data_IF_327716356674
#
_entry.id   IF_327716356674
#
_cell.length_a   1.000
_cell.length_b   1.000
_cell.length_c   1.000
_cell.angle_alpha   90.00
_cell.angle_beta   90.00
_cell.angle_gamma   90.00
#
_symmetry.space_group_name_H-M   'P 1'
#
loop_
_entity.id
_entity.type
_entity.pdbx_description
1 polymer ?
#
# COMPACT_ATOMS: atom_id res chain seq x y z
N UNK A 1 1.41 23.49 23.40
CA UNK A 1 1.23 22.57 24.26
C UNK A 1 1.86 21.21 23.90
N UNK A 2 2.46 21.27 22.40
CA UNK A 2 2.18 19.75 22.21
C UNK A 2 3.51 19.04 22.85
N UNK A 3 4.62 19.44 23.13
CA UNK A 3 5.80 19.06 24.43
C UNK A 3 5.72 18.77 25.35
N UNK A 4 4.77 19.41 26.53
CA UNK A 4 4.16 19.00 27.47
C UNK A 4 3.65 17.38 27.92
N UNK A 5 3.16 17.24 27.34
CA UNK A 5 2.75 15.80 27.07
C UNK A 5 4.07 14.60 26.53
N UNK A 6 5.21 15.20 26.42
CA UNK A 6 6.18 14.11 25.88
C UNK A 6 6.54 12.92 26.68
N UNK A 7 6.49 12.74 28.08
CA UNK A 7 7.17 11.46 28.62
C UNK A 7 5.58 10.60 28.88
N UNK A 8 4.16 11.60 28.85
CA UNK A 8 2.83 10.15 28.41
C UNK A 8 2.88 9.87 26.94
N UNK A 9 3.59 10.51 25.69
CA UNK A 9 3.35 10.34 24.40
C UNK A 9 4.75 8.85 24.41
N UNK A 10 5.72 9.18 24.65
CA UNK A 10 6.38 8.42 24.85
C UNK A 10 6.30 7.11 25.64
N UNK A 11 5.51 6.74 26.63
CA UNK A 11 4.88 5.70 27.16
C UNK A 11 4.10 5.24 26.11
N UNK A 12 3.40 6.03 25.48
CA UNK A 12 1.76 5.63 24.82
C UNK A 12 2.54 4.83 23.36
N UNK A 13 3.82 5.76 22.88
CA UNK A 13 4.28 5.21 21.94
C UNK A 13 5.16 3.40 21.97
N UNK A 14 6.03 3.71 23.49
CA UNK A 14 6.78 2.17 23.93
C UNK A 14 5.73 0.62 23.62
N UNK A 15 4.54 1.68 24.79
CA UNK A 15 3.75 0.48 25.28
C UNK A 15 2.25 0.19 24.08
N UNK A 16 1.62 1.14 23.89
CA UNK A 16 0.32 0.51 23.77
C UNK A 16 0.50 1.20 22.05
N UNK A 17 1.15 1.67 21.33
CA UNK A 17 1.51 1.55 20.02
C UNK A 17 2.07 0.71 19.23
N UNK A 18 2.92 0.53 19.98
CA UNK A 18 4.15 -0.73 19.84
C UNK A 18 3.43 -1.85 19.70
N UNK A 19 2.26 -2.32 20.86
CA UNK A 19 1.42 -3.41 21.52
C UNK A 19 0.22 -3.66 19.74
N UNK A 20 -0.09 -2.40 19.03
CA UNK A 20 -1.04 -2.61 18.16
C UNK A 20 -0.11 -3.03 16.87
N UNK A 21 0.82 -2.19 16.66
CA UNK A 21 2.26 -2.45 15.38
C UNK A 21 2.22 -4.12 15.68
N UNK A 22 2.56 -4.68 16.49
CA UNK A 22 3.41 -6.12 17.23
C UNK A 22 2.31 -6.97 17.12
N UNK A 23 1.05 -6.79 17.24
CA UNK A 23 -0.11 -7.25 16.88
C UNK A 23 -1.09 -7.30 15.36
N UNK A 24 -0.77 -6.30 14.90
CA UNK A 24 -0.68 -6.23 13.61
C UNK A 24 -0.06 -7.17 12.46
N UNK A 25 1.38 -6.89 12.36
CA UNK A 25 2.41 -7.51 12.37
C UNK A 25 1.91 -8.72 12.61
N UNK A 26 2.15 -9.44 13.39
CA UNK A 26 1.56 -11.21 13.48
C UNK A 26 0.53 -11.39 12.81
N UNK A 27 -0.64 -10.37 13.01
CA UNK A 27 -1.63 -10.75 11.84
C UNK A 27 -1.78 -10.87 10.63
N UNK A 28 -0.83 -10.34 10.11
CA UNK A 28 -0.57 -9.58 8.56
C UNK A 28 0.53 -11.08 8.28
N UNK A 29 1.62 -11.50 8.95
CA UNK A 29 2.22 -12.39 9.33
C UNK A 29 1.27 -13.86 8.81
N UNK A 30 0.69 -14.38 9.93
CA UNK A 30 -0.29 -15.33 9.72
C UNK A 30 -0.68 -15.37 8.66
N UNK A 31 -1.78 -14.48 8.00
CA UNK A 31 -2.02 -14.06 7.01
C UNK A 31 -1.08 -14.55 5.56
N UNK A 32 -0.38 -13.92 5.69
CA UNK A 32 0.82 -14.19 4.81
C UNK A 32 1.50 -15.64 4.46
N UNK A 33 1.30 -16.09 5.40
CA UNK A 33 1.96 -17.69 6.00
C UNK A 33 0.91 -18.70 5.27
N UNK A 34 -0.56 -18.61 5.76
CA UNK A 34 -1.71 -18.53 5.28
C UNK A 34 -1.75 -18.96 3.29
N UNK A 35 -1.51 -17.85 3.20
CA UNK A 35 -1.40 -17.34 1.72
C UNK A 35 -0.54 -18.76 1.23
N UNK A 36 0.68 -18.51 1.51
CA UNK A 36 1.91 -19.20 0.86
C UNK A 36 1.77 -20.76 1.42
N UNK A 37 1.42 -21.38 2.61
CA UNK A 37 0.85 -22.61 3.10
C UNK A 37 -0.01 -23.08 2.93
N UNK A 38 -1.18 -22.53 2.84
CA UNK A 38 -2.80 -22.97 2.79
C UNK A 38 -2.78 -24.24 3.96
N UNK A 39 -2.21 -23.51 4.86
CA UNK A 39 -2.75 -24.22 6.16
C UNK A 39 -3.92 -24.84 6.97
N UNK A 40 -5.02 -23.56 6.88
CA UNK A 40 -6.04 -23.51 7.32
C UNK A 40 -6.94 -24.34 6.13
N UNK A 41 -6.32 -24.86 4.86
CA UNK A 41 -7.06 -24.99 3.73
C UNK A 41 -6.82 -26.83 3.68
N UNK A 42 -5.48 -26.95 3.94
CA UNK A 42 -5.21 -28.85 4.13
C UNK A 42 -5.48 -29.27 5.81
N UNK A 43 -5.70 -28.05 6.47
CA UNK A 43 -6.51 -28.33 7.81
C UNK A 43 -8.19 -28.80 8.04
N UNK A 44 -8.77 -28.11 6.97
CA UNK A 44 -9.98 -29.06 6.35
C UNK A 44 -9.97 -29.92 5.70
N UNK A 45 -8.39 -30.17 5.12
CA UNK A 45 -8.11 -31.42 4.00
C UNK A 45 -8.24 -32.64 5.43
N UNK A 46 -7.21 -32.91 6.28
CA UNK A 46 -7.17 -34.12 7.22
C UNK A 46 -8.51 -34.83 7.06
N UNK A 47 -10.01 -34.46 7.21
CA UNK A 47 -10.68 -35.61 7.35
C UNK A 47 -11.67 -36.03 5.97
N UNK A 48 -10.48 -36.00 5.23
CA UNK A 48 -10.55 -36.37 3.56
C UNK A 48 -9.77 -37.49 3.06
N UNK A 49 -10.16 -38.75 3.02
CA UNK A 49 -9.52 -39.93 3.02
C UNK A 49 -8.46 -39.86 1.83
N UNK A 50 -8.47 -38.76 0.84
CA UNK A 50 -7.39 -39.06 -0.10
C UNK A 50 -6.39 -38.55 -0.21
N UNK A 51 -5.92 -38.16 1.35
CA UNK A 51 -4.48 -37.81 1.43
C UNK A 51 -3.58 -38.18 2.47
N UNK A 52 -3.19 -38.97 1.96
CA UNK A 52 -2.06 -39.92 3.15
C UNK A 52 -0.93 -39.23 3.50
N UNK A 53 -0.81 -39.06 2.43
CA UNK A 53 0.71 -38.05 2.22
C UNK A 53 0.98 -36.48 2.78
N UNK A 54 -0.41 -36.01 3.04
CA UNK A 54 -0.32 -35.01 3.39
C UNK A 54 -0.37 -34.45 5.05
N UNK A 55 -0.45 -35.37 5.80
CA UNK A 55 0.10 -35.12 7.38
C UNK A 55 1.22 -35.08 7.64
N UNK A 56 2.39 -34.85 6.71
CA UNK A 56 4.02 -34.38 7.15
C UNK A 56 4.07 -32.96 6.55
N UNK A 57 2.93 -32.80 5.68
CA UNK A 57 2.69 -30.92 4.86
C UNK A 57 2.21 -30.32 6.08
N UNK A 58 1.11 -30.61 6.49
CA UNK A 58 0.60 -29.93 7.94
C UNK A 58 0.77 -29.79 9.26
N UNK A 59 2.06 -30.58 9.29
CA UNK A 59 2.96 -30.67 10.74
C UNK A 59 3.46 -29.45 10.34
N UNK A 60 4.15 -29.31 9.12
CA UNK A 60 5.52 -28.56 8.75
C UNK A 60 4.33 -27.21 8.54
N UNK A 61 3.74 -27.25 8.12
CA UNK A 61 2.70 -25.94 8.03
C UNK A 61 2.36 -25.74 9.64
N UNK A 62 1.94 -26.13 10.31
CA UNK A 62 1.36 -25.79 12.12
C UNK A 62 2.97 -25.57 12.93
N UNK A 63 3.85 -25.87 12.35
CA UNK A 63 5.26 -25.92 12.87
C UNK A 63 5.54 -24.78 12.67
N UNK A 64 5.58 -24.17 11.42
CA UNK A 64 5.86 -22.46 10.89
C UNK A 64 5.45 -21.78 11.39
N UNK A 65 3.94 -21.97 11.75
CA UNK A 65 2.72 -20.89 12.31
C UNK A 65 3.03 -20.82 13.95
N UNK A 66 3.61 -22.17 14.38
CA UNK A 66 4.36 -21.87 15.75
C UNK A 66 5.52 -21.01 16.44
N UNK A 67 6.28 -21.32 15.27
CA UNK A 67 7.85 -20.94 15.56
C UNK A 67 7.10 -19.46 15.20
N UNK A 68 7.22 -19.08 13.85
CA UNK A 68 6.51 -17.38 13.79
C UNK A 68 5.54 -16.98 14.50
N UNK A 69 5.06 -17.04 15.00
CA UNK A 69 4.56 -16.76 16.33
C UNK A 69 4.58 -16.67 18.06
N UNK A 70 6.02 -18.11 17.62
CA UNK A 70 6.80 -17.99 19.10
C UNK A 70 7.45 -16.79 19.26
N UNK A 71 8.37 -16.68 17.60
CA UNK A 71 9.12 -15.39 17.37
C UNK A 71 8.56 -13.98 17.66
N UNK A 72 7.56 -13.85 17.13
CA UNK A 72 6.67 -12.51 17.24
C UNK A 72 6.42 -12.08 19.07
N UNK A 73 5.94 -13.33 19.58
CA UNK A 73 6.22 -13.14 21.25
C UNK A 73 7.46 -12.82 21.69
N UNK A 74 8.41 -13.34 21.55
CA UNK A 74 9.47 -13.23 21.90
C UNK A 74 10.40 -11.58 21.60
N UNK A 75 10.26 -11.23 20.50
CA UNK A 75 10.38 -9.89 19.61
C UNK A 75 9.43 -8.85 20.50
N UNK A 76 8.53 -8.77 20.66
CA UNK A 76 7.09 -8.20 21.44
C UNK A 76 7.96 -8.08 22.81
N UNK A 77 7.80 -9.18 23.93
CA UNK A 77 8.55 -9.08 24.76
C UNK A 77 9.59 -8.00 25.21
N UNK A 78 10.47 -8.72 24.44
CA UNK A 78 11.79 -8.28 24.22
C UNK A 78 11.74 -6.43 24.10
N UNK A 79 11.16 -6.48 23.10
CA UNK A 79 10.85 -4.77 22.89
C UNK A 79 10.43 -4.00 24.50
N UNK A 80 9.30 -4.49 24.78
CA UNK A 80 8.52 -4.00 25.84
C UNK A 80 9.17 -3.96 26.91
N UNK A 81 10.41 -5.03 27.32
CA UNK A 81 11.27 -4.62 28.38
C UNK A 81 12.47 -3.56 28.27
N UNK A 82 12.32 -3.47 26.84
CA UNK A 82 13.80 -3.19 26.80
C UNK A 82 14.01 -1.27 27.46
N UNK A 83 13.38 -0.77 27.78
CA UNK A 83 13.81 0.42 28.84
C UNK A 83 14.03 0.00 29.90
N UNK A 84 13.98 -1.47 30.32
CA UNK A 84 14.14 -1.77 32.09
C UNK A 84 15.30 -2.19 31.94
N UNK A 85 15.94 -3.10 30.81
CA UNK A 85 16.98 -3.95 30.41
C UNK A 85 18.19 -2.85 29.92
N UNK A 86 17.90 -1.74 29.32
CA UNK A 86 18.85 -0.43 29.26
C UNK A 86 19.57 -0.19 30.68
N UNK A 87 18.20 0.01 31.62
CA UNK A 87 18.61 0.78 33.07
C UNK A 87 19.60 0.17 33.61
N UNK A 88 19.12 -2.06 33.80
CA UNK A 88 19.34 -2.47 34.52
C UNK A 88 20.71 -3.23 34.43
N UNK A 89 21.28 -2.68 32.95
CA UNK A 89 22.63 -3.18 32.35
C UNK A 89 22.96 -4.35 31.99
N UNK A 90 21.69 -5.36 32.06
CA UNK A 90 21.75 -6.47 31.33
C UNK A 90 21.88 -6.17 29.55
N UNK A 91 22.96 -7.21 29.43
CA UNK A 91 23.41 -6.80 27.58
C UNK A 91 23.41 -5.50 27.38
N UNK A 92 24.53 -4.91 28.18
CA UNK A 92 24.77 -3.08 27.70
C UNK A 92 24.85 -2.73 26.92
N UNK A 93 25.52 -2.97 25.53
CA UNK A 93 25.88 -2.41 24.44
C UNK A 93 24.42 -2.33 23.49
N UNK A 94 23.66 -4.04 23.29
CA UNK A 94 22.96 -4.21 22.47
C UNK A 94 21.73 -3.52 23.07
N UNK A 95 21.03 -3.74 24.15
CA UNK A 95 20.43 -3.15 24.70
C UNK A 95 19.58 -1.18 25.03
N UNK A 96 21.10 -0.71 25.20
CA UNK A 96 21.44 0.96 24.63
C UNK A 96 21.31 1.27 23.48
N UNK A 97 21.95 0.52 22.30
CA UNK A 97 21.97 0.87 21.42
C UNK A 97 20.19 0.76 20.39
N UNK A 98 19.70 -0.50 21.13
CA UNK A 98 18.44 -0.41 20.57
C UNK A 98 17.55 0.52 21.49
N UNK A 99 17.57 0.75 22.25
CA UNK A 99 17.14 1.96 23.20
C UNK A 99 17.14 2.75 22.93
N UNK A 100 18.22 3.67 22.60
CA UNK A 100 18.46 4.75 22.25
C UNK A 100 17.77 4.70 20.63
N UNK A 101 18.15 3.63 19.68
CA UNK A 101 17.12 3.82 18.42
C UNK A 101 15.52 4.01 18.39
N UNK A 102 15.00 3.18 19.65
CA UNK A 102 13.69 3.48 19.47
C UNK A 102 13.13 4.68 19.90
N UNK A 103 13.84 5.87 21.10
CA UNK A 103 13.38 7.07 21.45
C UNK A 103 14.36 8.00 19.86
N UNK A 104 15.31 7.13 19.05
CA UNK A 104 15.40 8.16 18.12
C UNK A 104 14.10 8.12 17.14
N UNK A 105 13.45 6.67 16.84
CA UNK A 105 12.52 6.85 16.01
C UNK A 105 11.17 7.37 16.61
N UNK A 106 10.79 7.16 18.00
CA UNK A 106 10.17 8.21 18.32
C UNK A 106 9.87 9.73 18.34
N UNK A 107 11.39 10.06 18.71
CA UNK A 107 11.51 11.73 17.61
C UNK A 107 11.15 12.09 16.46
N UNK A 108 11.71 11.24 15.50
CA UNK A 108 11.39 11.08 14.17
C UNK A 108 9.80 11.25 13.73
N UNK A 109 9.17 9.80 14.35
CA UNK A 109 7.73 10.17 14.59
C UNK A 109 6.84 11.71 15.04
N UNK A 110 7.16 11.87 16.39
CA UNK A 110 6.44 12.94 17.03
C UNK A 110 7.32 14.24 16.00
N UNK A 111 8.12 14.04 15.45
CA UNK A 111 8.94 15.83 14.31
C UNK A 111 7.68 15.69 12.97
N UNK A 112 7.62 13.88 12.44
CA UNK A 112 7.44 13.82 10.94
C UNK A 112 5.71 13.96 11.05
N UNK A 113 5.13 13.25 11.97
CA UNK A 113 3.36 13.16 11.99
C UNK A 113 2.81 14.06 12.72
N UNK A 114 1.77 14.64 11.95
CA UNK A 114 0.81 15.15 12.59
C UNK A 114 0.08 14.47 14.01
N UNK A 115 -0.63 15.16 14.80
CA UNK A 115 -1.18 14.82 15.73
C UNK A 115 -2.45 13.48 15.77
N UNK A 116 -3.33 14.29 14.42
CA UNK A 116 -4.23 13.76 14.49
C UNK A 116 -4.12 13.39 12.24
N UNK A 117 -4.95 12.16 12.25
CA UNK A 117 -5.33 11.63 11.03
C UNK A 117 -6.48 12.43 10.76
N UNK A 118 -6.97 12.39 9.07
CA UNK A 118 -7.86 13.53 8.67
C UNK A 118 -9.61 12.83 9.28
N UNK A 119 -9.28 11.35 9.35
CA UNK A 119 -10.64 10.67 9.97
C UNK A 119 -11.29 10.69 11.05
N UNK A 120 -9.97 11.54 12.03
CA UNK A 120 -10.03 11.76 13.28
C UNK A 120 -10.88 12.85 13.70
N UNK A 121 -10.71 13.71 12.49
CA UNK A 121 -11.13 15.58 12.80
C UNK A 121 -12.63 15.19 12.37
N UNK A 122 -13.40 15.60 12.78
CA UNK A 122 -15.02 15.81 12.37
C UNK A 122 -15.45 17.29 11.98
N UNK A 123 -14.34 18.75 12.65
CA UNK A 123 -15.10 19.82 12.05
C UNK A 123 -13.47 20.24 11.71
N UNK A 124 -14.02 21.12 10.56
CA UNK A 124 -12.64 21.77 9.94
C UNK A 124 -11.54 22.78 11.19
N UNK A 125 -12.41 23.38 12.09
CA UNK A 125 -11.53 24.12 12.97
C UNK A 125 -10.44 23.27 13.48
N UNK A 126 -10.73 22.13 13.74
CA UNK A 126 -9.21 20.75 14.20
C UNK A 126 -8.40 20.95 13.00
N UNK A 127 -8.30 21.39 11.86
CA UNK A 127 -7.41 21.32 10.72
C UNK A 127 -5.94 20.94 10.75
N UNK A 128 -5.62 22.31 11.48
CA UNK A 128 -3.98 21.76 12.24
C UNK A 128 -3.40 21.25 12.79
N UNK A 129 -4.32 20.23 13.35
CA UNK A 129 -3.96 19.55 13.91
C UNK A 129 -3.62 17.96 12.85
N UNK A 130 -3.84 17.64 11.80
CA UNK A 130 -3.68 17.08 10.87
C UNK A 130 -2.93 17.22 9.81
N UNK A 131 -2.54 18.86 9.62
CA UNK A 131 -1.48 19.45 8.78
C UNK A 131 -0.29 19.49 8.93
N UNK A 132 0.47 19.26 8.11
CA UNK A 132 2.14 19.37 7.87
C UNK A 132 2.53 20.49 8.00
N UNK A 133 1.98 21.72 7.83
CA UNK A 133 2.10 23.03 7.57
C UNK A 133 1.44 23.55 8.72
N UNK A 134 2.21 24.64 9.56
CA UNK A 134 1.35 25.82 10.40
C UNK A 134 0.74 26.63 9.72
N UNK A 135 0.08 27.63 10.60
CA UNK A 135 -0.95 28.61 9.71
C UNK A 135 -0.17 29.65 9.71
N UNK A 136 1.07 30.28 10.08
CA UNK A 136 2.01 31.32 10.19
C UNK A 136 3.15 31.19 8.24
N UNK A 137 2.59 29.99 8.06
CA UNK A 137 3.40 29.30 6.69
C UNK A 137 2.75 29.02 5.07
N UNK A 138 1.34 29.60 5.71
CA UNK A 138 0.28 29.89 4.84
C UNK A 138 0.46 31.00 4.37
N UNK A 139 1.38 31.29 3.19
CA UNK A 139 1.61 32.38 2.37
C UNK A 139 1.85 31.81 1.01
N UNK A 140 0.98 32.22 -0.21
CA UNK A 140 1.00 31.97 -1.31
C UNK A 140 2.69 31.34 -1.86
N UNK A 141 3.79 32.40 -1.62
CA UNK A 141 4.64 31.92 -2.16
C UNK A 141 5.39 31.63 -0.94
N UNK A 142 5.32 31.06 -0.01
CA UNK A 142 5.65 29.78 0.88
C UNK A 142 5.47 28.79 -0.09
N UNK A 143 4.08 28.59 -0.26
CA UNK A 143 3.59 27.77 -0.51
C UNK A 143 4.16 26.92 -1.95
N UNK A 144 4.30 28.06 -3.29
CA UNK A 144 5.15 27.73 -4.16
C UNK A 144 6.50 27.41 -4.04
N UNK A 145 7.36 27.43 -3.24
CA UNK A 145 8.30 27.26 -2.82
C UNK A 145 8.95 25.74 -2.24
N UNK A 146 7.41 25.28 -1.76
CA UNK A 146 7.35 23.58 -1.03
C UNK A 146 7.91 22.62 -2.01
N UNK A 147 8.32 21.96 -1.80
CA UNK A 147 8.84 20.51 -2.59
C UNK A 147 7.29 20.16 -3.24
N UNK A 148 6.60 20.02 -2.13
CA UNK A 148 5.38 19.27 -2.67
C UNK A 148 4.29 19.85 -3.71
N UNK A 149 4.16 20.95 -3.53
CA UNK A 149 3.42 22.31 -4.60
C UNK A 149 4.37 22.01 -5.72
N UNK A 150 5.69 22.03 -5.54
CA UNK A 150 6.51 21.76 -6.98
C UNK A 150 6.26 20.75 -7.46
N UNK A 151 6.74 19.87 -6.86
CA UNK A 151 6.41 18.63 -7.30
C UNK A 151 4.91 18.46 -8.20
N UNK A 152 3.38 18.91 -7.55
CA UNK A 152 1.97 18.85 -8.03
C UNK A 152 2.11 19.93 -9.34
N UNK A 153 3.10 21.16 -9.53
CA UNK A 153 3.22 22.04 -10.42
C UNK A 153 4.02 21.34 -11.80
N UNK A 154 4.92 19.89 -11.44
CA UNK A 154 5.51 19.82 -12.35
C UNK A 154 4.98 18.55 -13.07
N UNK A 155 4.02 18.12 -12.44
CA UNK A 155 2.71 16.52 -12.90
C UNK A 155 2.06 17.00 -13.50
N UNK A 156 1.63 18.77 -13.93
CA UNK A 156 0.82 19.59 -14.51
C UNK A 156 1.75 20.28 -15.80
N UNK A 157 2.64 20.35 -16.18
CA UNK A 157 3.91 21.11 -16.95
C UNK A 157 3.97 22.33 -16.72
N UNK A 158 3.60 22.97 -15.11
CA UNK A 158 3.50 24.37 -14.65
C UNK A 158 4.73 24.79 -14.30
N UNK A 159 5.31 26.11 -14.95
CA UNK A 159 6.37 26.47 -13.97
C UNK A 159 5.41 27.72 -13.26
N UNK A 160 6.62 28.11 -12.00
CA UNK A 160 5.81 28.60 -11.44
C UNK A 160 6.25 30.17 -11.38
N UNK A 161 6.77 30.55 -12.63
CA UNK A 161 7.48 31.63 -13.07
C UNK A 161 5.65 32.25 -13.76
N UNK A 162 4.82 31.35 -14.11
CA UNK A 162 3.21 31.92 -14.78
C UNK A 162 2.77 32.48 -13.92
N UNK A 163 2.62 31.76 -12.38
CA UNK A 163 1.56 32.09 -11.90
C UNK A 163 1.42 33.12 -11.06
N UNK A 164 0.33 34.00 -11.27
CA UNK A 164 0.22 35.41 -10.47
C UNK A 164 0.50 35.56 -9.05
N UNK A 165 1.43 36.53 -8.32
CA UNK A 165 1.42 36.92 -6.95
C UNK A 165 0.61 37.34 -6.65
N UNK A 166 0.03 36.32 -5.63
CA UNK A 166 -1.41 36.31 -4.54
C UNK A 166 -0.95 36.32 -3.25
N UNK A 167 -2.10 37.62 -2.70
CA UNK A 167 -2.36 37.55 -1.03
C UNK A 167 -3.77 36.20 -1.10
N UNK A 168 -3.90 35.86 0.00
CA UNK A 168 -5.11 34.66 0.80
C UNK A 168 -5.84 36.19 0.96
N UNK A 169 -6.75 35.78 0.23
CA UNK A 169 -8.31 36.72 0.38
C UNK A 169 -9.19 36.69 1.79
N UNK A 170 -9.31 35.25 2.10
CA UNK A 170 -10.14 34.41 3.52
C UNK A 170 -9.81 33.23 3.68
N UNK A 171 -8.89 32.99 4.82
CA UNK A 171 -8.59 32.23 5.44
C UNK A 171 -9.46 30.96 5.91
N UNK A 172 -10.23 31.10 6.70
CA UNK A 172 -11.07 30.53 7.12
C UNK A 172 -11.82 29.80 6.16
N UNK A 173 -12.77 30.03 4.70
CA UNK A 173 -13.04 29.41 3.72
C UNK A 173 -11.79 28.41 3.43
N UNK A 174 -10.75 29.17 3.24
CA UNK A 174 -9.14 28.32 2.67
C UNK A 174 -9.01 27.11 3.48
N UNK A 175 -9.48 26.80 4.64
CA UNK A 175 -9.80 25.91 5.55
C UNK A 175 -10.56 24.90 4.94
N UNK A 176 -11.95 24.99 5.07
CA UNK A 176 -12.88 24.10 4.41
C UNK A 176 -12.64 23.82 3.71
N UNK A 177 -12.00 24.89 2.39
CA UNK A 177 -12.39 23.53 0.94
C UNK A 177 -10.87 22.82 1.14
N UNK A 178 -9.37 22.65 1.73
CA UNK A 178 -8.59 22.25 1.93
C UNK A 178 -9.12 20.52 2.60
N UNK A 179 -9.65 21.05 4.02
CA UNK A 179 -10.50 20.04 4.40
C UNK A 179 -10.83 19.14 3.77
N UNK A 180 -12.11 19.85 2.55
CA UNK A 180 -12.64 18.73 2.07
C UNK A 180 -12.20 18.09 0.52
N UNK A 181 -11.37 19.49 0.13
CA UNK A 181 -10.18 18.23 -0.82
C UNK A 181 -9.27 16.98 -0.08
N UNK A 182 -8.80 17.12 0.96
CA UNK A 182 -8.30 16.39 1.24
C UNK A 182 -9.18 14.62 2.17
N UNK A 183 -10.27 15.05 2.20
CA UNK A 183 -11.36 14.16 3.04
C UNK A 183 -11.64 13.51 1.17
N UNK A 184 -11.98 14.37 0.61
CA UNK A 184 -12.57 13.30 -0.77
C UNK A 184 -10.97 13.11 -1.30
N UNK A 185 -10.06 12.87 -1.73
CA UNK A 185 -8.59 12.18 -2.17
C UNK A 185 -8.10 10.87 -1.03
N UNK A 186 -9.17 11.06 0.10
CA UNK A 186 -8.58 10.10 1.29
C UNK A 186 -6.56 9.98 1.67
N UNK A 187 -6.71 11.73 1.84
CA UNK A 187 -5.64 11.74 2.42
C UNK A 187 -5.60 11.19 3.99
N UNK A 188 -4.60 10.91 4.31
CA UNK A 188 -3.89 10.61 5.36
C UNK A 188 -3.60 11.62 6.21
N UNK A 189 -2.99 13.18 5.95
CA UNK A 189 -2.21 14.14 6.77
C UNK A 189 -2.66 15.20 5.19
N UNK A 190 -3.27 16.29 5.85
CA UNK A 190 -3.21 17.23 4.74
C UNK A 190 -1.86 18.22 4.59
N UNK A 191 -1.73 18.28 3.38
CA UNK A 191 -0.36 18.87 3.25
C UNK A 191 -0.28 19.84 2.20
N UNK A 192 0.94 20.60 2.08
CA UNK A 192 0.88 22.15 1.29
C UNK A 192 -0.10 21.88 -0.24
N UNK A 193 0.48 21.01 -0.82
CA UNK A 193 -0.67 20.75 -2.10
C UNK A 193 -2.27 21.32 -2.03
N UNK A 194 -2.63 20.49 -0.67
CA UNK A 194 -4.12 21.13 -0.65
C UNK A 194 -4.52 22.16 -0.44
N UNK A 195 -3.66 23.19 0.90
CA UNK A 195 -3.94 24.44 0.39
C UNK A 195 -3.77 25.21 -0.82
N UNK A 196 -2.89 25.30 -1.44
CA UNK A 196 -2.26 25.52 -2.71
C UNK A 196 -3.51 25.46 -3.53
N UNK A 197 -4.03 23.85 -3.67
CA UNK A 197 -5.23 24.00 -5.00
C UNK A 197 -6.32 24.57 -4.05
N UNK A 198 -6.94 24.49 -2.75
CA UNK A 198 -7.94 25.50 -2.22
C UNK A 198 -7.28 26.75 -2.56
N UNK A 199 -6.38 27.29 -2.83
CA UNK A 199 -5.93 28.95 -2.61
C UNK A 199 -6.26 29.02 -4.62
N UNK A 200 -5.74 28.20 -5.18
CA UNK A 200 -6.15 28.81 -7.17
C UNK A 200 -7.88 28.55 -7.24
N UNK A 201 -8.81 27.73 -6.35
CA UNK A 201 -9.57 27.64 -6.66
C UNK A 201 -11.10 28.98 -6.15
N UNK A 202 -10.05 29.84 -5.31
CA UNK A 202 -10.71 31.08 -4.57
C UNK A 202 -10.41 32.10 -5.82
N UNK A 203 -9.48 31.98 -6.13
CA UNK A 203 -8.88 33.05 -7.41
C UNK A 203 -10.07 33.58 -8.18
N UNK A 204 -10.38 34.78 -8.15
CA UNK A 204 -11.63 34.92 -9.12
C UNK A 204 -11.11 35.34 -10.54
N UNK A 205 -12.15 35.14 -11.39
CA UNK A 205 -11.15 35.02 -12.75
C UNK A 205 -10.11 33.97 -13.21
N UNK A 206 -9.87 32.86 -12.15
CA UNK A 206 -9.09 31.85 -12.60
C UNK A 206 -9.26 31.19 -13.66
N UNK A 207 -10.45 30.72 -14.23
CA UNK A 207 -10.65 29.99 -15.09
C UNK A 207 -10.52 30.32 -16.76
N UNK A 208 -10.78 31.95 -17.12
CA UNK A 208 -9.65 32.08 -18.42
C UNK A 208 -8.19 32.66 -18.00
N UNK A 209 -7.61 32.48 -17.19
CA UNK A 209 -5.98 32.21 -16.96
C UNK A 209 -5.73 30.86 -17.40
N UNK A 210 -6.26 29.69 -16.73
CA UNK A 210 -5.61 28.76 -16.71
C UNK A 210 -6.09 27.87 -18.01
N UNK A 211 -7.14 28.74 -18.94
CA UNK A 211 -7.66 28.31 -20.21
C UNK A 211 -6.50 29.12 -20.76
N UNK A 212 -5.75 30.08 -20.80
CA UNK A 212 -4.45 30.13 -21.45
C UNK A 212 -3.42 29.20 -21.52
N UNK A 213 -3.17 27.94 -20.61
CA UNK A 213 -2.72 27.36 -20.50
C UNK A 213 -3.25 25.70 -20.95
N UNK A 214 -4.04 25.86 -21.72
CA UNK A 214 -5.22 24.50 -21.52
C UNK A 214 -4.73 23.44 -20.34
N UNK A 215 -5.40 24.66 -19.33
CA UNK A 215 -5.76 23.62 -17.71
C UNK A 215 -6.87 24.22 -17.89
N UNK A 216 -7.43 23.07 -16.73
CA UNK A 216 -9.20 22.88 -15.96
C UNK A 216 -8.67 23.19 -14.51
N UNK A 217 -9.60 23.51 -13.61
CA UNK A 217 -9.72 23.81 -12.04
C UNK A 217 -9.66 21.70 -11.96
N UNK A 218 -10.19 20.96 -13.06
CA UNK A 218 -10.29 19.09 -12.54
C UNK A 218 -9.30 18.88 -12.42
N UNK A 219 -8.57 19.59 -13.30
CA UNK A 219 -6.63 18.84 -13.91
C UNK A 219 -6.02 18.96 -12.60
N UNK A 220 -6.48 20.07 -11.34
CA UNK A 220 -5.48 20.22 -10.37
C UNK A 220 -6.02 18.99 -8.99
N UNK A 221 -7.40 18.68 -9.55
CA UNK A 221 -7.87 18.05 -8.64
C UNK A 221 -7.69 16.80 -8.57
N UNK A 222 -7.30 16.03 -10.20
CA UNK A 222 -7.38 15.05 -11.12
C UNK A 222 -5.79 14.77 -10.76
N UNK A 223 -4.72 15.71 -10.90
CA UNK A 223 -3.17 15.80 -10.47
C UNK A 223 -2.74 15.38 -8.73
N UNK A 224 -3.69 15.98 -7.98
CA UNK A 224 -3.44 15.91 -6.33
C UNK A 224 -4.64 14.43 -6.11
N UNK A 225 -5.23 13.51 -6.71
CA UNK A 225 -5.66 12.85 -6.67
C UNK A 225 -4.37 11.69 -7.26
N UNK A 226 -4.17 11.47 -8.66
CA UNK A 226 -3.02 10.85 -9.00
C UNK A 226 -1.40 10.85 -7.88
N UNK A 227 -1.15 12.00 -7.31
CA UNK A 227 0.34 12.41 -6.50
C UNK A 227 -0.42 11.72 -4.92
N UNK A 228 -1.61 11.63 -4.34
CA UNK A 228 -1.52 10.74 -3.27
C UNK A 228 -2.03 9.53 -3.97
N UNK A 229 -2.57 9.33 -4.94
CA UNK A 229 -2.02 7.35 -4.74
C UNK A 229 -1.28 6.96 -4.81
N UNK A 230 -0.11 8.06 -5.87
CA UNK A 230 1.54 7.77 -6.33
C UNK A 230 2.30 7.61 -4.79
N UNK A 231 1.68 8.16 -3.58
CA UNK A 231 2.50 8.30 -2.54
C UNK A 231 2.22 7.05 -1.85
N UNK A 232 1.03 6.79 -1.67
CA UNK A 232 0.09 4.98 -1.65
C UNK A 232 0.92 3.98 -1.84
N UNK A 233 0.67 4.12 -3.11
CA UNK A 233 1.23 3.02 -3.99
C UNK A 233 2.76 2.77 -4.10
N UNK A 234 3.55 4.06 -3.58
CA UNK A 234 5.38 3.92 -3.74
C UNK A 234 5.52 3.39 -2.61
N UNK A 235 5.01 3.39 -1.86
CA UNK A 235 5.58 2.98 -0.26
C UNK A 235 5.16 1.47 -0.24
N UNK A 236 6.21 0.73 -0.44
CA UNK A 236 6.33 -0.61 -0.25
C UNK A 236 5.69 -1.04 1.11
N UNK A 237 4.77 -1.62 0.60
CA UNK A 237 3.83 -2.03 1.52
C UNK A 237 4.48 -3.33 2.62
N UNK A 238 4.41 -2.91 3.84
CA UNK A 238 5.67 -3.60 4.55
C UNK A 238 4.25 -5.13 5.50
N UNK A 239 4.58 -6.11 6.12
CA UNK A 239 3.82 -6.89 7.01
C UNK A 239 3.60 -5.88 8.00
N UNK A 240 4.18 -5.43 8.63
CA UNK A 240 4.03 -4.19 9.98
C UNK A 240 2.93 -2.97 9.63
N UNK A 241 2.50 -2.92 8.60
CA UNK A 241 1.88 -1.94 7.46
C UNK A 241 0.32 -2.18 8.00
N UNK A 242 -0.54 -0.63 8.05
CA UNK A 242 -2.20 -1.00 8.05
C UNK A 242 -2.98 -1.43 6.40
N UNK A 243 -2.26 -1.01 6.01
CA UNK A 243 -2.70 -1.05 4.34
C UNK A 243 -2.24 -2.29 4.14
N UNK A 244 -1.35 -3.30 4.58
CA UNK A 244 -0.91 -4.96 4.11
C UNK A 244 -2.18 -5.30 3.85
N UNK A 245 -2.59 -5.69 2.39
CA UNK A 245 -3.12 -6.72 1.75
C UNK A 245 -2.39 -7.91 1.41
N UNK A 246 -2.73 -8.95 1.74
CA UNK A 246 -2.10 -10.23 1.13
C UNK A 246 -2.40 -9.92 -0.49
N UNK A 247 -2.57 -9.47 -1.49
CA UNK A 247 -2.36 -9.64 -2.64
C UNK A 247 -2.81 -11.09 -2.93
N UNK A 248 -3.99 -11.90 -2.74
CA UNK A 248 -4.03 -13.33 -3.57
C UNK A 248 -3.18 -13.96 -4.41
N UNK A 249 -2.08 -14.41 -4.13
CA UNK A 249 -1.72 -15.23 -5.18
C UNK A 249 -1.56 -15.87 -5.93
N UNK A 250 -3.00 -15.92 -6.54
CA UNK A 250 -4.42 -16.41 -7.40
C UNK A 250 -3.65 -17.51 -8.06
N UNK A 251 -2.13 -18.25 -8.14
CA UNK A 251 -1.24 -19.30 -9.23
C UNK A 251 -0.39 -19.70 -8.27
N UNK A 252 0.56 -19.11 -6.86
CA UNK A 252 1.43 -19.98 -6.43
C UNK A 252 0.74 -20.91 -5.05
N UNK A 253 1.34 -21.71 -4.98
CA UNK A 253 1.22 -23.35 -4.49
C UNK A 253 -0.25 -23.86 -4.55
N UNK A 254 -1.46 -23.68 -5.49
CA UNK A 254 -2.24 -24.84 -5.97
C UNK A 254 -1.62 -25.88 -6.40
N UNK A 255 -0.36 -25.53 -6.72
CA UNK A 255 0.46 -26.77 -7.25
C UNK A 255 0.96 -27.74 -5.70
N UNK A 256 0.94 -27.28 -4.32
CA UNK A 256 0.97 -27.80 -3.28
C UNK A 256 -0.59 -28.65 -3.09
N UNK A 257 -1.70 -28.13 -3.91
CA UNK A 257 -3.34 -28.78 -3.70
C UNK A 257 -3.09 -30.30 -4.93
N UNK A 258 -2.22 -29.69 -6.08
CA UNK A 258 -2.85 -30.86 -7.12
C UNK A 258 -2.02 -31.91 -6.83
N UNK A 259 -2.42 -32.68 -7.14
CA UNK A 259 -2.05 -34.19 -7.56
C UNK A 259 -0.74 -34.39 -8.15
N UNK A 260 0.04 -34.83 -7.91
CA UNK A 260 1.33 -34.53 -8.82
C UNK A 260 0.73 -35.85 -10.13
N UNK A 261 1.34 -35.01 -11.15
CA UNK A 261 1.15 -35.51 -12.23
C UNK A 261 2.09 -36.32 -13.09
N UNK A 262 3.09 -37.06 -12.69
CA UNK A 262 4.34 -37.76 -13.28
C UNK A 262 4.11 -37.85 -15.45
N UNK A 263 3.24 -38.69 -15.52
CA UNK A 263 3.05 -38.99 -16.56
C UNK A 263 2.98 -37.58 -17.75
N UNK A 264 2.45 -36.61 -17.16
CA UNK A 264 1.68 -35.28 -18.19
C UNK A 264 3.13 -34.69 -18.06
N UNK A 265 3.61 -34.13 -16.62
CA UNK A 265 5.11 -33.72 -16.61
C UNK A 265 6.44 -34.20 -17.31
N UNK A 266 6.32 -35.51 -18.01
CA UNK A 266 7.18 -36.35 -18.83
C UNK A 266 7.04 -36.25 -19.98
N UNK A 267 5.60 -35.82 -20.83
CA UNK A 267 5.55 -35.62 -21.77
C UNK A 267 4.89 -34.12 -22.47
N UNK A 268 4.81 -33.30 -21.50
CA UNK A 268 3.97 -31.98 -22.14
C UNK A 268 5.12 -30.95 -21.31
N UNK A 269 4.77 -29.86 -21.51
CA UNK A 269 4.88 -28.48 -20.95
C UNK A 269 3.56 -28.14 -20.44
N UNK A 270 3.89 -27.43 -18.85
CA UNK A 270 2.57 -26.41 -18.39
C UNK A 270 2.95 -25.07 -19.07
N UNK A 271 2.06 -25.11 -20.13
CA UNK A 271 1.76 -23.60 -20.31
C UNK A 271 1.41 -22.54 -19.27
N UNK A 272 0.35 -23.01 -18.86
CA UNK A 272 0.09 -22.03 -18.00
C UNK A 272 0.57 -21.82 -16.67
N UNK A 273 1.85 -22.49 -16.16
CA UNK A 273 3.07 -22.48 -15.11
C UNK A 273 4.12 -21.33 -15.89
N UNK A 274 4.29 -21.40 -17.19
CA UNK A 274 5.27 -20.84 -18.08
C UNK A 274 4.87 -19.31 -17.89
N UNK A 275 3.33 -18.60 -18.21
CA UNK A 275 2.93 -17.85 -18.61
C UNK A 275 2.47 -17.26 -16.47
N UNK A 276 2.64 -18.05 -15.57
CA UNK A 276 3.27 -17.46 -14.53
C UNK A 276 3.95 -16.75 -14.36
N UNK A 277 4.58 -17.52 -14.71
CA UNK A 277 6.77 -17.04 -14.29
C UNK A 277 7.41 -16.03 -15.51
N UNK A 278 7.27 -16.50 -16.45
CA UNK A 278 7.76 -15.00 -17.33
C UNK A 278 6.78 -14.23 -18.26
N UNK A 279 5.30 -14.30 -18.12
CA UNK A 279 4.29 -13.31 -18.77
C UNK A 279 4.45 -13.93 -20.22
N UNK A 280 3.57 -13.76 -21.02
CA UNK A 280 3.24 -13.82 -22.51
C UNK A 280 4.02 -12.67 -23.44
N UNK A 281 4.69 -12.83 -24.34
CA UNK A 281 5.10 -11.51 -25.33
C UNK A 281 3.43 -11.46 -26.10
N UNK A 282 3.97 -9.84 -25.68
CA UNK A 282 2.41 -9.09 -26.60
C UNK A 282 2.23 -9.45 -28.14
N UNK A 283 1.32 -10.04 -28.11
CA UNK A 283 0.40 -11.02 -29.27
C UNK A 283 -0.05 -10.23 -30.27
N UNK A 284 0.02 -9.25 -30.67
CA UNK A 284 -0.87 -8.57 -31.57
C UNK A 284 -1.82 -9.42 -32.38
N UNK A 285 -3.03 -9.81 -32.43
CA UNK A 285 -3.79 -10.52 -33.18
C UNK A 285 -5.32 -10.60 -33.57
N UNK A 286 -5.73 -10.81 -34.15
CA UNK A 286 -7.74 -10.37 -34.82
C UNK A 286 -8.29 -11.47 -33.42
N UNK A 287 -9.04 -10.47 -32.63
CA UNK A 287 -10.06 -10.83 -31.52
C UNK A 287 -10.91 -12.04 -31.86
N UNK A 288 -11.08 -12.31 -32.93
CA UNK A 288 -12.45 -12.87 -33.13
C UNK A 288 -12.42 -14.72 -33.05
N UNK A 289 -10.87 -15.34 -33.42
CA UNK A 289 -10.42 -16.66 -33.01
C UNK A 289 -10.42 -17.08 -31.72
N UNK A 290 -10.07 -16.25 -30.69
CA UNK A 290 -9.94 -16.40 -29.47
C UNK A 290 -11.51 -16.36 -29.02
N UNK A 291 -11.72 -16.25 -29.05
CA UNK A 291 -13.44 -15.68 -29.02
C UNK A 291 -14.44 -17.15 -28.79
N UNK A 292 -13.94 -17.53 -30.69
CA UNK A 292 -14.36 -18.69 -30.72
C UNK A 292 -14.01 -20.31 -30.18
N UNK A 293 -12.70 -20.13 -30.14
CA UNK A 293 -11.88 -21.14 -29.23
C UNK A 293 -12.50 -21.68 -27.97
N UNK A 294 -12.34 -20.55 -26.65
CA UNK A 294 -13.30 -20.41 -26.00
C UNK A 294 -14.70 -20.76 -25.95
N UNK A 295 -15.22 -20.03 -26.25
CA UNK A 295 -16.95 -20.81 -26.74
C UNK A 295 -16.93 -22.24 -27.00
N UNK A 296 -15.71 -22.65 -27.98
CA UNK A 296 -15.89 -24.42 -27.95
C UNK A 296 -15.60 -25.14 -26.98
N UNK A 297 -14.74 -24.66 -25.76
CA UNK A 297 -14.35 -25.17 -25.47
C UNK A 297 -15.15 -25.32 -23.82
N UNK A 298 -15.29 -24.31 -23.55
CA UNK A 298 -16.86 -24.12 -22.88
C UNK A 298 -18.25 -24.77 -22.96
N UNK A 299 -18.36 -25.37 -24.16
CA UNK A 299 -19.56 -26.39 -24.43
C UNK A 299 -19.22 -27.51 -23.57
N UNK A 300 -20.64 -28.28 -23.28
CA UNK A 300 -20.94 -29.31 -22.36
C UNK A 300 -20.41 -30.87 -23.64
N UNK A 301 -20.87 -30.25 -25.11
CA UNK A 301 -20.43 -31.76 -26.06
C UNK A 301 -19.65 -30.84 -26.92
N UNK A 302 -18.54 -31.38 -27.62
CA UNK A 302 -17.92 -31.20 -28.94
C UNK A 302 -16.68 -30.44 -28.14
N UNK A 303 -16.22 -30.28 -27.08
CA UNK A 303 -15.38 -29.48 -26.44
C UNK A 303 -13.47 -29.45 -27.35
N UNK A 304 -13.37 -30.14 -28.11
CA UNK A 304 -12.06 -30.52 -28.68
C UNK A 304 -12.18 -29.21 -29.75
N UNK A 305 -10.90 -28.63 -29.82
CA UNK A 305 -10.28 -27.10 -31.08
C UNK A 305 -9.23 -27.51 -31.84
N UNK A 306 -10.08 -28.00 -32.68
CA UNK A 306 -8.39 -27.95 -34.30
C UNK A 306 -8.66 -26.15 -34.73
N UNK A 307 -7.27 -26.30 -34.69
CA UNK A 307 -6.76 -25.20 -35.43
C UNK A 307 -5.81 -25.52 -36.34
N UNK A 308 -6.49 -25.54 -37.78
CA UNK A 308 -6.21 -25.89 -39.40
C UNK A 308 -5.65 -24.36 -40.05
N UNK A 309 -4.20 -24.43 -40.31
CA UNK A 309 -3.82 -23.32 -41.14
C UNK A 309 -2.09 -24.30 -41.49
N UNK A 310 -1.76 -23.67 -42.52
CA UNK A 310 -0.12 -24.39 -42.93
C UNK A 310 0.86 -24.16 -41.84
N UNK A 311 1.61 -24.70 -42.39
CA UNK A 311 2.69 -24.76 -40.92
C UNK A 311 3.49 -23.13 -40.83
N UNK A 312 4.06 -22.67 -40.00
CA UNK A 312 4.29 -20.91 -39.63
C UNK A 312 3.64 -19.93 -39.89
N UNK A 313 2.11 -20.06 -39.86
CA UNK A 313 0.69 -19.11 -39.70
C UNK A 313 0.79 -18.74 -38.29
N UNK A 314 1.80 -19.23 -37.50
CA UNK A 314 1.79 -19.04 -35.99
C UNK A 314 0.19 -19.54 -35.15
N UNK A 315 -0.04 -20.90 -35.96
CA UNK A 315 -0.71 -21.30 -34.82
C UNK A 315 -0.15 -22.12 -33.15
N UNK A 316 1.29 -21.91 -32.70
CA UNK A 316 0.98 -22.19 -31.60
C UNK A 316 1.12 -20.91 -30.41
N UNK A 317 1.38 -19.49 -31.46
CA UNK A 317 0.94 -18.17 -30.34
C UNK A 317 -0.56 -18.33 -29.99
N UNK A 318 -1.44 -18.67 -30.78
CA UNK A 318 -2.24 -19.06 -30.51
C UNK A 318 -2.51 -19.61 -29.43
N UNK A 319 -1.88 -20.63 -28.66
CA UNK A 319 -2.21 -20.97 -27.69
C UNK A 319 -1.03 -20.61 -26.74
#
# INVERSE_FOLDING_TARGET
>A
MKYLLLPTHLIKFWYMESFDVFFRTWKNLILFLEEDLAVGLMWKLIFTPLFHDSMGRILIGLFAFACATALMIVICIYWLLLPMLAVADILQLLSRVLFLSGIGLFIIHVLTHPHKKIWQIKQSSDLWSASTIKKEDLSFKKLLLDPEVVNLLSNLELEVSHLPDLQIIDADKLEEKAFELAKTSGAVYITPYYFFVAQIQEIPNIDQFLLKMDLSLEDFSQALLYLEKKRQNWRSVFIWDDDFAVHHLKGVNRGWLGTPTPALDLVGSDLTKEAAKYGFPDLIRKSGVFEEITHILSQTTGRNVAVVGPPGSGKSALI
#
